data_IF_963234034751
#
_entry.id   IF_963234034751
#
_cell.length_a   1.000
_cell.length_b   1.000
_cell.length_c   1.000
_cell.angle_alpha   90.00
_cell.angle_beta   90.00
_cell.angle_gamma   90.00
#
_symmetry.space_group_name_H-M   'P 1'
#
loop_
_entity.id
_entity.type
_entity.pdbx_description
1 polymer ?
#
# COMPACT_ATOMS: atom_id res chain seq x y z
N UNK A 1 0.83 19.28 -39.92
CA UNK A 1 0.71 19.43 -38.52
C UNK A 1 -0.30 18.20 -37.74
N UNK A 2 0.33 17.65 -37.42
CA UNK A 2 -0.29 16.19 -36.57
C UNK A 2 -0.61 16.69 -35.03
N UNK A 3 -1.28 16.65 -34.45
CA UNK A 3 -1.76 17.13 -33.25
C UNK A 3 -0.96 15.91 -32.47
N UNK A 4 -0.27 15.69 -31.79
CA UNK A 4 0.55 14.96 -30.81
C UNK A 4 0.12 14.36 -29.87
N UNK A 5 -1.51 13.58 -29.81
CA UNK A 5 -1.64 13.47 -28.72
C UNK A 5 -1.00 12.62 -27.79
N UNK A 6 -0.66 13.65 -26.48
CA UNK A 6 0.07 13.13 -25.19
C UNK A 6 -1.01 12.39 -24.56
N UNK A 7 -0.80 11.05 -24.87
CA UNK A 7 -1.32 9.61 -23.90
C UNK A 7 -0.96 10.56 -22.75
N UNK A 8 -2.11 10.60 -21.95
CA UNK A 8 -1.96 10.70 -20.33
C UNK A 8 -1.26 9.42 -19.89
N UNK A 9 -0.07 9.10 -20.05
CA UNK A 9 0.45 8.61 -19.00
C UNK A 9 -0.17 8.67 -17.88
N UNK A 10 -1.12 8.34 -17.45
CA UNK A 10 -1.80 7.83 -16.14
C UNK A 10 -0.58 6.93 -15.65
N UNK A 11 0.12 8.05 -14.66
CA UNK A 11 1.19 7.20 -13.91
C UNK A 11 0.13 7.16 -12.86
N UNK A 12 -0.03 5.84 -12.83
CA UNK A 12 -0.71 4.91 -11.68
C UNK A 12 0.49 4.30 -11.22
N UNK A 13 0.65 5.54 -10.04
CA UNK A 13 1.92 5.55 -9.24
C UNK A 13 1.85 4.38 -8.60
N UNK A 14 2.47 3.54 -9.16
CA UNK A 14 2.32 1.81 -8.97
C UNK A 14 3.20 1.42 -7.72
N UNK A 15 3.08 1.53 -6.68
CA UNK A 15 3.93 1.43 -5.47
C UNK A 15 3.68 -0.43 -5.08
N UNK A 16 4.52 -0.50 -6.07
CA UNK A 16 4.55 -1.94 -5.28
C UNK A 16 5.37 -2.26 -4.34
N UNK A 17 5.14 -3.28 -2.99
CA UNK A 17 5.84 -3.63 -2.29
C UNK A 17 6.92 -4.66 -2.63
N UNK A 18 8.37 -4.69 -2.26
CA UNK A 18 9.27 -5.42 -2.21
C UNK A 18 9.52 -5.95 -1.24
N UNK A 19 10.45 -7.38 -1.28
CA UNK A 19 10.77 -7.63 -0.40
C UNK A 19 11.50 -6.78 0.64
N UNK A 20 11.17 -7.11 2.02
CA UNK A 20 11.15 -6.77 2.93
C UNK A 20 10.70 -5.53 3.49
N UNK A 21 9.71 -5.01 2.54
CA UNK A 21 8.66 -3.69 2.71
C UNK A 21 7.84 -4.16 4.13
N UNK A 22 7.63 -5.29 4.26
CA UNK A 22 6.85 -5.90 5.14
C UNK A 22 7.12 -6.99 6.19
N UNK A 23 7.03 -6.22 7.33
CA UNK A 23 7.88 -7.39 8.75
C UNK A 23 6.87 -8.00 9.45
N UNK A 24 6.30 -9.39 9.18
CA UNK A 24 5.38 -10.09 9.82
C UNK A 24 6.01 -10.32 11.03
N UNK A 25 5.49 -10.13 12.59
CA UNK A 25 6.46 -10.90 13.70
C UNK A 25 5.28 -10.75 14.69
N UNK A 26 5.35 -11.50 15.71
CA UNK A 26 4.66 -11.83 17.06
C UNK A 26 5.64 -10.75 18.28
N UNK A 27 4.96 -9.88 18.12
CA UNK A 27 5.51 -9.34 19.84
C UNK A 27 4.54 -9.40 21.01
N UNK A 28 4.92 -10.05 22.17
CA UNK A 28 3.81 -10.39 23.15
C UNK A 28 2.96 -11.51 23.02
N UNK A 29 3.07 -12.44 22.33
CA UNK A 29 1.87 -13.22 21.56
C UNK A 29 0.87 -12.58 20.98
N UNK A 30 0.97 -11.20 20.24
CA UNK A 30 0.16 -10.76 19.14
C UNK A 30 0.84 -10.30 17.98
N UNK A 31 0.15 -10.53 17.15
CA UNK A 31 0.82 -10.17 15.90
C UNK A 31 0.74 -9.07 15.17
N UNK A 32 1.81 -8.64 15.05
CA UNK A 32 2.18 -7.61 14.30
C UNK A 32 2.95 -7.13 12.81
N UNK A 33 2.56 -6.41 11.88
CA UNK A 33 3.30 -5.88 10.80
C UNK A 33 3.58 -4.72 10.75
N UNK A 34 4.78 -4.38 10.18
CA UNK A 34 5.75 -3.52 10.49
C UNK A 34 6.00 -2.95 8.83
N UNK A 35 6.48 -1.75 8.59
CA UNK A 35 6.64 -1.54 6.97
C UNK A 35 7.83 -1.27 7.39
N UNK A 36 8.76 -0.87 6.24
CA UNK A 36 9.95 -0.46 6.17
C UNK A 36 9.77 1.28 5.87
N UNK A 37 10.98 1.92 5.93
CA UNK A 37 11.07 3.68 5.81
C UNK A 37 10.34 3.81 4.46
N UNK A 38 10.24 2.89 3.70
CA UNK A 38 11.11 3.37 2.62
C UNK A 38 9.02 3.16 1.95
N UNK A 39 8.14 2.37 2.68
CA UNK A 39 6.97 2.66 2.38
C UNK A 39 6.49 3.93 3.26
N UNK A 40 6.69 4.16 4.62
CA UNK A 40 6.65 4.78 5.53
C UNK A 40 6.67 6.60 4.71
N UNK A 41 7.73 6.68 3.76
CA UNK A 41 7.88 7.80 2.91
C UNK A 41 6.81 7.90 1.94
N UNK A 42 6.89 7.11 1.10
CA UNK A 42 5.65 6.87 -0.06
C UNK A 42 4.36 7.41 0.67
N UNK A 43 4.31 6.74 1.48
CA UNK A 43 2.73 6.77 2.22
C UNK A 43 2.63 8.59 2.58
N UNK A 44 3.37 8.84 3.74
CA UNK A 44 3.87 10.33 3.46
C UNK A 44 3.88 11.12 2.76
N UNK A 45 4.24 10.87 1.24
CA UNK A 45 4.02 11.97 0.21
C UNK A 45 2.50 11.30 -0.53
N UNK A 46 1.84 10.34 -0.62
CA UNK A 46 0.91 9.74 -1.44
C UNK A 46 -0.52 9.94 -0.73
N UNK A 47 -0.41 10.49 0.62
CA UNK A 47 -1.47 10.74 1.52
C UNK A 47 -2.88 11.56 0.96
N UNK A 48 -2.46 12.08 0.13
CA UNK A 48 -3.54 13.01 -0.92
C UNK A 48 -4.36 12.37 -1.32
N UNK A 49 -4.57 10.99 -1.82
CA UNK A 49 -4.87 9.70 -2.63
C UNK A 49 -5.33 8.29 -2.22
N UNK A 50 -4.03 7.89 -1.09
CA UNK A 50 -3.64 6.62 -0.68
C UNK A 50 -4.25 6.38 0.75
N UNK A 51 -4.90 5.00 0.98
CA UNK A 51 -5.39 5.01 1.98
C UNK A 51 -4.74 3.47 2.43
N UNK A 52 -3.77 3.06 3.74
CA UNK A 52 -2.93 1.92 3.93
C UNK A 52 -3.97 1.06 4.99
N UNK A 53 -4.68 0.08 5.08
CA UNK A 53 -5.03 -0.54 5.64
C UNK A 53 -4.43 -1.62 6.18
N UNK A 54 -3.74 -1.60 7.02
CA UNK A 54 -3.18 -2.49 8.11
C UNK A 54 -4.22 -3.56 9.39
N UNK A 55 -4.17 -4.74 9.21
CA UNK A 55 -4.88 -5.64 10.02
C UNK A 55 -4.52 -6.95 10.39
N UNK A 56 -4.97 -6.94 11.52
CA UNK A 56 -4.14 -8.25 12.34
C UNK A 56 -5.65 -8.77 12.98
N UNK A 57 -5.13 -9.99 13.12
CA UNK A 57 -6.03 -11.40 13.72
C UNK A 57 -7.27 -11.51 13.09
N UNK A 58 -7.83 -12.29 13.23
CA UNK A 58 -9.07 -13.75 12.97
C UNK A 58 -9.35 -13.15 11.63
N UNK A 59 -9.18 -14.15 10.47
CA UNK A 59 -10.64 -14.47 9.19
C UNK A 59 -11.24 -13.28 8.78
N UNK A 60 -10.51 -12.14 8.18
CA UNK A 60 -11.52 -11.18 7.75
C UNK A 60 -11.48 -11.29 5.95
N UNK A 61 -12.43 -12.59 6.34
CA UNK A 61 -13.26 -12.71 4.87
C UNK A 61 -13.02 -11.41 3.76
N UNK A 62 -12.57 -11.11 2.61
CA UNK A 62 -12.59 -10.26 1.81
C UNK A 62 -13.90 -9.37 1.56
N UNK A 63 -14.60 -9.94 1.69
CA UNK A 63 -16.18 -9.65 1.57
C UNK A 63 -16.45 -8.73 2.87
N UNK A 64 -15.69 -8.59 4.20
CA UNK A 64 -15.74 -7.32 5.02
C UNK A 64 -14.81 -6.42 4.60
N UNK A 65 -14.15 -6.22 3.18
CA UNK A 65 -13.53 -5.34 2.69
C UNK A 65 -14.40 -4.38 1.68
N UNK A 66 -15.55 -4.84 1.27
CA UNK A 66 -16.60 -4.47 0.24
C UNK A 66 -17.17 -3.00 0.93
N UNK A 67 -17.61 -2.21 0.08
CA UNK A 67 -18.25 -1.03 0.12
C UNK A 67 -19.59 -1.03 -0.20
#
# INVERSE_FOLDING_TARGET
>A
MRENSITAVEVEDNFDFVEGDITRSIVTSIPSIDFSERVLLFLLQEMGTTVVIKILGLNIGYASLQN
#
